data_IF_546766698953
#
_entry.id   IF_546766698953
#
_cell.length_a   1.000
_cell.length_b   1.000
_cell.length_c   1.000
_cell.angle_alpha   90.00
_cell.angle_beta   90.00
_cell.angle_gamma   90.00
#
_symmetry.space_group_name_H-M   'P 1'
#
loop_
_entity.id
_entity.type
_entity.pdbx_description
1 polymer ?
#
# COMPACT_ATOMS: atom_id res chain seq x y z
N UNK A 1 -7.75 -12.59 -0.10
CA UNK A 1 -6.86 -12.25 1.29
C UNK A 1 -5.52 -11.33 0.59
N UNK A 2 -5.44 -10.49 1.12
CA UNK A 2 -3.77 -9.40 0.55
C UNK A 2 -2.74 -9.94 1.19
N UNK A 3 -1.65 -9.71 0.72
CA UNK A 3 -0.22 -9.48 0.82
C UNK A 3 0.13 -9.62 2.44
N UNK A 4 0.16 -10.44 3.94
CA UNK A 4 0.31 -9.76 4.98
C UNK A 4 1.39 -8.61 5.18
N UNK A 5 1.91 -8.53 4.34
CA UNK A 5 3.44 -7.25 4.70
C UNK A 5 2.52 -5.65 3.94
N UNK A 6 2.22 -6.13 3.26
CA UNK A 6 1.47 -4.56 2.74
C UNK A 6 0.35 -4.33 3.82
N UNK A 7 -0.20 -5.27 4.25
CA UNK A 7 -0.98 -4.93 5.79
C UNK A 7 -0.43 -4.33 6.91
N UNK A 8 0.83 -5.04 6.95
CA UNK A 8 1.35 -4.76 8.09
C UNK A 8 2.04 -3.17 8.20
N UNK A 9 2.55 -2.70 6.89
CA UNK A 9 3.10 -1.49 6.56
C UNK A 9 1.56 -0.40 6.50
N UNK A 10 0.97 -0.61 6.07
CA UNK A 10 -0.27 0.54 5.95
C UNK A 10 -0.29 0.92 7.25
N UNK A 11 -0.80 -0.08 8.57
CA UNK A 11 -1.06 -0.10 9.80
C UNK A 11 -0.20 0.58 10.47
N UNK A 12 1.46 0.35 9.84
CA UNK A 12 2.39 1.38 10.86
C UNK A 12 2.10 2.59 9.99
N UNK A 13 2.10 3.27 8.63
CA UNK A 13 1.68 4.28 8.44
C UNK A 13 0.93 5.37 9.14
N UNK A 14 -0.39 3.95 9.38
CA UNK A 14 -1.66 5.12 10.20
C UNK A 14 -1.34 4.95 11.23
N UNK A 15 -0.76 4.56 12.35
CA UNK A 15 -0.50 4.44 13.34
C UNK A 15 0.76 5.45 13.89
N UNK A 16 1.69 5.64 12.83
CA UNK A 16 2.26 7.07 12.99
C UNK A 16 1.95 8.41 12.59
N UNK A 17 0.81 8.32 11.06
CA UNK A 17 -0.17 9.16 11.23
C UNK A 17 -1.03 10.12 12.37
N UNK A 18 -1.44 8.69 13.33
CA UNK A 18 -2.22 8.79 14.55
C UNK A 18 -1.72 9.77 15.46
N UNK A 19 -0.40 9.20 15.60
CA UNK A 19 0.42 9.80 16.45
C UNK A 19 0.83 11.26 15.87
N UNK A 20 1.32 11.70 14.54
CA UNK A 20 1.40 12.90 14.41
C UNK A 20 0.76 13.84 14.67
N UNK A 21 -0.87 13.53 14.69
CA UNK A 21 -2.07 14.36 14.85
C UNK A 21 -2.18 15.29 16.17
N UNK A 22 -1.75 13.69 16.85
CA UNK A 22 -1.46 14.03 18.60
C UNK A 22 -0.75 15.01 18.82
N UNK A 23 0.38 14.69 18.28
CA UNK A 23 1.32 15.74 18.79
C UNK A 23 0.81 17.25 18.52
N UNK A 24 0.83 17.42 17.55
CA UNK A 24 0.29 18.49 16.01
C UNK A 24 -1.45 19.21 17.20
N UNK A 25 -1.95 18.22 17.92
CA UNK A 25 -3.14 19.11 18.93
C UNK A 25 -2.45 19.56 20.18
N UNK A 26 -1.33 18.68 20.39
CA UNK A 26 -0.69 18.94 21.77
C UNK A 26 0.52 20.29 21.91
N UNK A 27 0.35 20.27 20.35
CA UNK A 27 1.67 21.44 19.94
C UNK A 27 0.64 22.67 20.55
N UNK A 28 -0.74 22.51 19.53
CA UNK A 28 -1.60 23.60 19.36
C UNK A 28 -2.27 23.77 20.51
N UNK A 29 -2.88 23.25 21.53
CA UNK A 29 -2.95 23.57 22.94
C UNK A 29 -1.67 24.63 23.40
N UNK A 30 -0.40 23.72 23.41
CA UNK A 30 0.62 24.82 24.01
C UNK A 30 1.11 26.17 23.65
N UNK A 31 1.11 26.64 22.29
CA UNK A 31 0.94 27.76 21.71
C UNK A 31 0.13 28.72 22.34
N UNK A 32 -1.40 27.93 22.25
CA UNK A 32 -2.56 29.21 22.80
C UNK A 32 -2.23 29.37 23.92
N UNK A 33 -1.78 28.43 24.71
CA UNK A 33 -1.47 28.68 26.18
C UNK A 33 -0.92 29.73 26.52
N UNK A 34 0.91 29.90 25.86
CA UNK A 34 1.56 30.22 26.09
C UNK A 34 1.95 32.05 24.87
N UNK A 35 0.91 32.07 24.04
CA UNK A 35 0.57 33.08 23.79
C UNK A 35 0.09 34.23 24.73
N UNK A 36 1.14 35.21 24.98
CA UNK A 36 1.29 36.40 25.66
C UNK A 36 0.53 37.41 25.45
N UNK A 37 0.01 37.24 23.92
CA UNK A 37 -0.81 38.25 23.20
C UNK A 37 -2.52 38.45 23.92
N UNK A 38 -2.76 37.00 24.27
CA UNK A 38 -4.37 36.70 24.58
C UNK A 38 -4.38 36.68 25.76
N UNK A 39 -4.79 37.75 26.67
CA UNK A 39 -4.84 38.12 27.97
C UNK A 39 -6.51 37.94 28.58
N UNK A 40 -7.25 37.25 28.14
CA UNK A 40 -8.98 37.12 27.99
C UNK A 40 -9.02 35.08 28.35
N UNK A 41 -9.16 34.28 29.29
CA UNK A 41 -9.49 33.28 28.93
C UNK A 41 -10.58 32.94 28.19
N UNK A 42 -11.72 33.88 27.45
CA UNK A 42 -12.82 33.58 26.38
C UNK A 42 -11.96 33.66 25.14
N UNK A 43 -10.99 34.71 25.24
CA UNK A 43 -10.25 34.82 23.48
C UNK A 43 -9.31 33.17 23.36
N UNK A 44 -8.68 33.10 24.60
CA UNK A 44 -8.17 32.04 24.23
C UNK A 44 -8.70 30.40 24.27
N UNK A 45 -9.73 30.58 24.82
CA UNK A 45 -11.00 29.48 24.04
C UNK A 45 -11.44 29.15 22.84
N UNK A 46 -11.73 30.35 22.62
CA UNK A 46 -12.25 30.91 21.20
C UNK A 46 -10.83 30.79 20.08
N UNK A 47 -9.70 31.06 20.53
CA UNK A 47 -9.05 30.82 19.23
C UNK A 47 -8.29 28.72 19.46
N UNK A 48 -8.77 28.52 20.49
CA UNK A 48 -8.58 26.84 20.77
C UNK A 48 -9.55 26.37 19.97
N UNK A 49 -10.76 26.47 19.78
CA UNK A 49 -11.72 25.95 19.04
C UNK A 49 -11.88 25.92 17.77
N UNK A 50 -11.21 27.46 17.48
CA UNK A 50 -10.84 27.77 15.65
C UNK A 50 -10.01 26.78 15.56
N UNK A 51 -8.63 26.52 16.24
CA UNK A 51 -7.63 25.81 15.81
C UNK A 51 -8.00 24.72 15.60
N UNK A 52 -8.46 24.39 16.67
CA UNK A 52 -8.89 22.38 16.82
C UNK A 52 -10.14 22.12 15.56
N UNK A 53 -10.75 23.00 15.27
CA UNK A 53 -11.35 22.82 14.21
C UNK A 53 -10.37 22.84 12.56
N UNK A 54 -9.59 23.41 12.38
CA UNK A 54 -8.82 23.41 11.38
C UNK A 54 -8.07 22.46 11.16
N UNK A 55 -7.41 22.01 12.46
CA UNK A 55 -6.53 20.56 13.21
C UNK A 55 -7.48 19.65 12.34
N UNK A 56 -8.45 19.48 12.83
CA UNK A 56 -9.35 18.65 12.37
C UNK A 56 -10.13 18.21 10.74
N UNK A 57 -10.30 19.33 10.27
CA UNK A 57 -10.57 19.29 8.77
C UNK A 57 -9.32 18.83 7.86
N UNK A 58 -7.96 19.10 8.87
CA UNK A 58 -6.54 18.94 8.17
C UNK A 58 -6.00 17.56 8.34
N UNK A 59 -6.38 16.97 9.30
CA UNK A 59 -6.71 15.82 9.82
C UNK A 59 -7.84 14.51 9.06
N UNK A 60 -8.67 15.24 8.51
CA UNK A 60 -9.52 13.85 7.62
C UNK A 60 -8.95 14.22 6.27
N UNK A 61 -7.94 15.51 5.51
CA UNK A 61 -7.90 15.27 4.23
C UNK A 61 -6.97 14.39 4.35
N UNK A 62 -5.55 14.89 5.04
CA UNK A 62 -4.45 13.65 5.19
C UNK A 62 -5.00 12.17 5.71
N UNK A 63 -5.91 11.92 6.22
CA UNK A 63 -6.52 10.72 6.49
C UNK A 63 -7.31 9.87 4.86
N UNK A 64 -7.93 10.93 4.09
CA UNK A 64 -8.23 10.53 3.14
C UNK A 64 -7.20 10.79 1.59
N UNK A 65 -5.85 11.40 2.01
CA UNK A 65 -4.73 10.88 1.04
C UNK A 65 -4.38 9.95 1.13
N UNK A 66 -3.93 9.53 2.40
CA UNK A 66 -3.35 7.87 2.93
C UNK A 66 -4.01 6.91 2.43
N UNK A 67 -5.49 6.79 2.61
CA UNK A 67 -6.00 6.07 2.37
C UNK A 67 -6.49 5.62 0.79
N UNK A 68 -6.27 7.03 -0.41
CA UNK A 68 -6.32 7.18 -1.63
C UNK A 68 -4.88 6.51 -2.03
N UNK A 69 -4.22 6.73 -1.37
CA UNK A 69 -2.50 6.03 -1.72
C UNK A 69 -2.54 5.04 -1.26
N UNK A 70 -3.03 4.37 -0.24
CA UNK A 70 -2.77 2.57 -0.26
C UNK A 70 -3.94 2.28 -0.98
N UNK A 71 -4.77 2.19 -1.13
CA UNK A 71 -5.53 2.02 -2.73
C UNK A 71 -5.14 1.65 -3.45
N UNK A 72 -4.17 3.01 -4.56
CA UNK A 72 -3.81 2.83 -5.55
C UNK A 72 -2.61 1.90 -5.45
N UNK A 73 -1.73 1.22 -4.52
CA UNK A 73 -0.39 0.91 -4.10
C UNK A 73 -0.92 -0.62 -4.08
N UNK A 74 -2.00 -1.02 -3.50
CA UNK A 74 -3.01 -2.24 -3.46
C UNK A 74 -3.27 -2.84 -4.79
N UNK A 75 -3.91 -1.84 -5.45
CA UNK A 75 -4.02 -1.93 -6.82
C UNK A 75 -3.27 -2.26 -8.18
N UNK A 76 -2.38 -1.83 -7.49
CA UNK A 76 -1.23 -1.68 -8.57
C UNK A 76 -0.58 -3.28 -8.44
N UNK A 77 0.01 -3.33 -7.09
CA UNK A 77 0.03 -4.51 -6.68
C UNK A 77 -0.66 -6.00 -7.21
N UNK A 78 -2.08 -5.86 -6.91
CA UNK A 78 -2.51 -7.05 -7.52
C UNK A 78 -2.44 -7.49 -8.91
N UNK A 79 -2.32 -6.09 -9.78
CA UNK A 79 -2.21 -6.41 -10.96
C UNK A 79 -0.71 -6.54 -11.62
N UNK A 80 0.16 -6.36 -10.77
CA UNK A 80 1.38 -7.81 -11.15
C UNK A 80 1.25 -8.50 -10.48
N UNK A 81 0.57 -9.35 -9.18
CA UNK A 81 0.41 -10.80 -9.18
C UNK A 81 -0.25 -10.93 -10.33
N UNK A 82 -1.76 -10.50 -10.76
CA UNK A 82 -2.60 -11.19 -11.67
C UNK A 82 -1.20 -11.29 -13.57
N UNK A 83 -0.67 -10.31 -13.47
CA UNK A 83 0.55 -10.30 -14.79
C UNK A 83 1.42 -11.92 -14.35
N UNK A 84 1.91 -11.96 -13.45
CA UNK A 84 2.92 -12.89 -12.84
C UNK A 84 2.40 -14.29 -13.14
N UNK A 85 0.82 -14.36 -12.77
CA UNK A 85 0.30 -15.48 -12.54
C UNK A 85 -0.34 -16.18 -14.42
N UNK A 86 -0.24 -15.37 -15.12
CA UNK A 86 -0.44 -15.27 -15.95
C UNK A 86 0.59 -15.71 -16.92
N UNK A 87 1.30 -14.97 -16.94
CA UNK A 87 2.53 -15.32 -17.52
C UNK A 87 3.16 -16.81 -16.86
N UNK A 88 2.78 -17.00 -15.78
CA UNK A 88 3.62 -18.57 -15.38
C UNK A 88 2.34 -19.42 -15.79
N UNK A 89 1.16 -19.04 -16.00
CA UNK A 89 0.69 -20.54 -16.82
C UNK A 89 0.98 -20.46 -18.46
N UNK A 90 1.07 -19.28 -18.94
CA UNK A 90 1.76 -19.49 -20.36
C UNK A 90 2.89 -20.36 -20.25
N UNK A 91 3.97 -20.10 -19.52
CA UNK A 91 5.19 -20.30 -19.58
C UNK A 91 5.29 -22.22 -19.22
N UNK A 92 4.08 -22.52 -18.56
CA UNK A 92 3.81 -24.32 -18.17
C UNK A 92 3.58 -24.70 -19.32
N UNK A 93 2.81 -23.84 -20.18
CA UNK A 93 1.69 -24.11 -21.27
C UNK A 93 2.97 -24.69 -22.53
N UNK A 94 3.82 -23.72 -22.73
CA UNK A 94 4.71 -23.83 -23.62
C UNK A 94 5.83 -24.70 -23.06
N UNK A 95 6.02 -25.01 -21.86
CA UNK A 95 6.78 -26.31 -21.65
C UNK A 95 6.29 -27.30 -21.63
N UNK A 96 5.23 -27.55 -21.55
CA UNK A 96 3.90 -28.59 -22.18
C UNK A 96 4.23 -28.90 -23.13
N UNK A 97 4.21 -28.11 -24.35
CA UNK A 97 4.13 -28.25 -25.48
C UNK A 97 4.92 -28.61 -26.08
N UNK A 98 6.45 -27.95 -25.96
CA UNK A 98 7.52 -28.41 -26.24
C UNK A 98 7.70 -29.92 -25.64
N UNK A 99 7.78 -30.41 -24.67
CA UNK A 99 8.10 -31.51 -24.63
C UNK A 99 7.11 -32.65 -25.10
N UNK A 100 5.38 -32.22 -25.87
CA UNK A 100 4.88 -32.94 -26.07
C UNK A 100 5.74 -33.14 -28.08
N UNK A 101 6.36 -32.00 -28.57
CA UNK A 101 6.69 -31.72 -29.62
C UNK A 101 7.98 -32.80 -29.67
N UNK A 102 9.02 -32.57 -28.68
CA UNK A 102 10.16 -32.99 -28.52
C UNK A 102 9.95 -35.05 -28.34
N UNK A 103 8.77 -35.61 -27.89
CA UNK A 103 8.15 -36.52 -27.85
C UNK A 103 7.94 -37.36 -29.10
N UNK A 104 7.31 -36.27 -29.65
CA UNK A 104 6.90 -36.71 -31.63
C UNK A 104 7.59 -36.87 -32.40
N UNK A 105 9.30 -36.07 -32.33
CA UNK A 105 10.62 -35.92 -33.13
C UNK A 105 11.18 -37.11 -32.24
N UNK A 106 10.87 -38.04 -31.38
CA UNK A 106 11.91 -38.90 -31.06
C UNK A 106 11.29 -40.38 -31.22
N UNK A 107 9.69 -40.02 -31.77
CA UNK A 107 9.11 -41.24 -31.90
C UNK A 107 9.60 -41.27 -33.69
N UNK A 108 9.22 -40.08 -34.19
CA UNK A 108 9.68 -40.23 -35.79
C UNK A 108 11.30 -39.90 -36.23
N UNK A 109 12.24 -39.84 -35.04
CA UNK A 109 13.73 -40.30 -35.58
C UNK A 109 13.63 -41.57 -35.91
N UNK A 110 14.62 -42.31 -36.99
CA UNK A 110 14.75 -43.76 -37.56
C UNK A 110 15.02 -44.31 -36.17
N UNK A 111 14.53 -45.81 -35.89
CA UNK A 111 15.25 -46.45 -35.03
C UNK A 111 16.79 -47.22 -35.59
N UNK A 112 17.53 -46.69 -35.18
CA UNK A 112 18.89 -47.36 -35.88
C UNK A 112 18.99 -49.01 -35.20
N UNK A 113 18.95 -49.57 -36.07
CA UNK A 113 18.80 -51.08 -35.91
C UNK A 113 20.01 -51.58 -36.28
N UNK A 114 21.23 -51.42 -35.32
CA UNK A 114 22.76 -51.90 -35.55
C UNK A 114 23.19 -51.10 -34.09
N UNK A 115 23.16 -52.00 -33.02
CA UNK A 115 24.60 -52.16 -32.43
C UNK A 115 25.62 -52.66 -32.19
N UNK A 116 26.61 -52.63 -32.64
CA UNK A 116 27.78 -53.34 -32.45
C UNK A 116 28.34 -53.55 -31.29
#
# INVERSE_FOLDING_TARGET
MYSPQVTRSTLQENKALKASQAKVSVETAKEISQDKTVRNKAEKERRLREKNQNNYKKFIDERKTVAIKHSKEKEKLQKTHDQQLHDLSKDIQNSIEMYKNAEIEYELTPKSECFV
#
